data_IF_848933756579
#
_entry.id   IF_848933756579
#
_cell.length_a   1.000
_cell.length_b   1.000
_cell.length_c   1.000
_cell.angle_alpha   90.00
_cell.angle_beta   90.00
_cell.angle_gamma   90.00
#
_symmetry.space_group_name_H-M   'P 1'
#
loop_
_entity.id
_entity.type
_entity.pdbx_description
1 polymer ?
#
# COMPACT_ATOMS: atom_id res chain seq x y z
N UNK A 1 -25.14 4.02 -1.37
CA UNK A 1 -24.82 3.13 -1.42
C UNK A 1 -23.16 2.80 -1.63
N UNK A 2 -22.92 2.66 0.03
CA UNK A 2 -21.40 2.28 -0.11
C UNK A 2 -20.76 1.03 -0.99
N UNK A 3 -19.75 1.17 -2.03
CA UNK A 3 -19.11 0.46 -2.68
C UNK A 3 -18.22 -0.20 -1.67
N UNK A 4 -18.22 -0.72 -0.77
CA UNK A 4 -17.18 -1.31 0.02
C UNK A 4 -16.37 -2.26 -1.08
N UNK A 5 -15.50 -2.14 -1.04
CA UNK A 5 -14.60 -2.48 -2.62
C UNK A 5 -14.17 -4.26 -1.34
N UNK A 6 -14.23 -4.79 -2.09
CA UNK A 6 -14.66 -6.66 -2.23
C UNK A 6 -13.57 -7.22 -1.50
N UNK A 7 -12.29 -6.45 -1.76
CA UNK A 7 -10.72 -6.76 -1.75
C UNK A 7 -10.26 -7.70 -2.67
N UNK A 8 -10.98 -7.75 -3.85
CA UNK A 8 -10.24 -8.22 -5.22
C UNK A 8 -9.27 -7.58 -6.01
N UNK A 9 -8.26 -7.79 -5.63
CA UNK A 9 -7.13 -7.16 -5.90
C UNK A 9 -6.48 -7.32 -7.56
N UNK A 10 -7.32 -7.94 -8.72
CA UNK A 10 -7.34 -7.70 -9.81
C UNK A 10 -8.34 -6.38 -10.37
N UNK A 11 -8.82 -6.04 -9.52
CA UNK A 11 -9.97 -5.11 -10.10
C UNK A 11 -9.59 -3.68 -9.68
N UNK A 12 -8.33 -3.49 -9.34
CA UNK A 12 -6.97 -2.54 -9.55
C UNK A 12 -6.68 -2.42 -11.02
N UNK A 13 -7.19 -0.96 -10.90
CA UNK A 13 -6.25 -0.75 -12.56
C UNK A 13 -4.83 -1.02 -12.90
N UNK A 14 -4.16 -1.61 -13.78
CA UNK A 14 -2.75 -1.90 -13.80
C UNK A 14 -2.20 -0.49 -13.64
N UNK A 15 -2.84 0.67 -14.58
CA UNK A 15 -1.68 1.87 -14.30
C UNK A 15 -1.67 2.31 -13.25
N UNK A 16 -2.52 2.33 -12.00
CA UNK A 16 -2.59 2.54 -10.60
C UNK A 16 -1.62 1.68 -10.06
N UNK A 17 -1.51 0.38 -10.37
CA UNK A 17 -0.67 -0.46 -9.30
C UNK A 17 0.34 -0.33 -9.72
N UNK A 18 0.91 -0.30 -10.92
CA UNK A 18 2.47 0.11 -11.24
C UNK A 18 2.67 1.63 -10.59
N UNK A 19 1.74 2.56 -9.99
CA UNK A 19 2.38 3.56 -9.73
C UNK A 19 2.18 3.53 -8.43
N UNK A 20 1.23 2.78 -7.82
CA UNK A 20 1.42 2.30 -6.51
C UNK A 20 2.90 1.79 -6.24
N UNK A 21 3.38 1.21 -6.41
CA UNK A 21 5.06 0.23 -6.95
C UNK A 21 6.13 1.44 -6.93
N UNK A 22 6.02 1.91 -7.84
CA UNK A 22 6.84 2.85 -8.46
C UNK A 22 7.14 4.46 -7.28
N UNK A 23 5.60 4.49 -6.80
CA UNK A 23 5.58 5.15 -5.40
C UNK A 23 6.73 4.84 -4.14
N UNK A 24 6.05 3.32 -3.88
CA UNK A 24 6.55 2.95 -2.85
C UNK A 24 7.84 2.67 -3.00
N UNK A 25 8.62 2.23 -4.25
CA UNK A 25 9.95 2.33 -4.32
C UNK A 25 10.64 3.48 -4.02
N UNK A 26 10.41 4.55 -4.58
CA UNK A 26 10.92 6.15 -4.92
C UNK A 26 10.80 6.35 -3.07
N UNK A 27 10.01 6.31 -2.48
CA UNK A 27 9.93 6.33 -0.86
C UNK A 27 11.35 5.69 0.18
N UNK A 28 10.84 4.00 -0.63
CA UNK A 28 12.28 3.13 -0.19
C UNK A 28 13.24 3.79 -0.24
N UNK A 29 14.13 4.33 -1.18
CA UNK A 29 15.23 4.70 -1.60
C UNK A 29 15.44 6.53 -0.82
N UNK A 30 14.45 7.42 -0.87
CA UNK A 30 14.32 7.98 -0.58
C UNK A 30 15.02 8.31 1.35
N UNK A 31 14.09 7.72 1.57
CA UNK A 31 14.32 7.60 3.11
C UNK A 31 15.67 6.44 3.57
N UNK A 32 16.05 5.49 2.86
CA UNK A 32 17.11 4.47 3.13
C UNK A 32 18.56 5.53 3.78
N UNK A 33 18.53 4.59 5.05
CA UNK A 33 20.02 5.47 4.88
C UNK A 33 20.97 4.34 4.65
N UNK A 34 22.42 4.97 4.91
CA UNK A 34 23.30 4.33 4.05
C UNK A 34 23.91 2.63 4.99
N UNK A 35 23.39 2.60 5.85
CA UNK A 35 23.16 1.36 6.86
C UNK A 35 22.20 0.68 6.51
N UNK A 36 21.38 1.35 5.88
CA UNK A 36 19.60 0.03 5.90
C UNK A 36 20.03 -0.52 4.85
N UNK A 37 20.00 -2.03 4.84
CA UNK A 37 19.48 -2.74 3.88
C UNK A 37 19.00 -2.36 2.56
N UNK A 38 19.63 -2.49 1.17
CA UNK A 38 19.32 -2.12 -0.17
C UNK A 38 17.46 -2.77 -0.41
N UNK A 39 16.58 -1.54 -0.05
CA UNK A 39 15.45 -1.39 -0.90
C UNK A 39 15.14 -2.71 -2.02
N UNK A 40 14.11 -3.17 -1.91
CA UNK A 40 13.85 -4.63 -3.06
C UNK A 40 12.29 -5.09 -2.70
N UNK A 41 11.55 -5.72 -3.37
CA UNK A 41 10.32 -5.85 -4.01
C UNK A 41 9.49 -6.82 -2.51
N UNK A 42 10.66 -7.76 -1.89
CA UNK A 42 10.44 -8.31 -0.53
C UNK A 42 10.32 -8.01 1.04
N UNK A 43 10.82 -6.27 1.05
CA UNK A 43 10.98 -5.79 2.03
C UNK A 43 9.94 -3.79 1.77
N UNK A 44 9.52 -3.57 1.22
CA UNK A 44 8.64 -2.79 1.19
C UNK A 44 7.46 -3.23 1.16
N UNK A 45 6.45 -2.74 2.06
CA UNK A 45 4.93 -3.45 2.37
C UNK A 45 4.00 -2.53 2.06
N UNK A 46 3.36 -2.61 1.29
CA UNK A 46 2.03 -1.48 1.12
C UNK A 46 0.63 -2.52 1.72
N UNK A 47 -0.27 -1.33 2.14
CA UNK A 47 -1.60 -1.57 2.83
C UNK A 47 -2.78 -0.75 1.85
N UNK A 48 -3.93 -1.45 1.85
CA UNK A 48 -4.65 -0.64 1.19
C UNK A 48 -5.96 -0.93 1.77
N UNK A 49 -6.14 0.22 1.70
CA UNK A 49 -7.55 0.88 2.75
C UNK A 49 -8.27 2.60 2.16
N UNK A 50 -9.02 2.60 3.29
CA UNK A 50 -9.59 3.91 3.67
C UNK A 50 -8.67 4.36 5.11
N UNK A 51 -8.96 5.79 5.07
CA UNK A 51 -8.92 6.68 6.38
C UNK A 51 -10.18 6.09 7.45
N UNK A 52 -9.87 6.58 8.71
CA UNK A 52 -11.07 6.23 10.01
C UNK A 52 -11.71 7.24 9.80
N UNK A 53 -11.35 8.36 8.72
CA UNK A 53 -12.51 9.26 8.78
C UNK A 53 -13.25 9.64 7.38
N UNK A 54 -13.63 8.27 6.57
CA UNK A 54 -13.92 8.48 5.02
C UNK A 54 -13.60 8.89 3.84
N UNK A 55 -12.06 9.76 4.64
CA UNK A 55 -11.18 10.84 3.85
C UNK A 55 -9.85 10.21 2.86
N UNK A 56 -9.89 10.30 1.92
CA UNK A 56 -8.84 9.56 1.15
C UNK A 56 -7.58 9.82 1.75
N UNK A 57 -7.51 8.36 2.15
CA UNK A 57 -5.71 7.43 1.51
C UNK A 57 -6.44 6.68 1.20
N UNK A 58 -5.41 5.87 0.12
CA UNK A 58 -5.88 4.60 -0.88
C UNK A 58 -4.83 3.39 -0.09
N UNK A 59 -4.07 3.99 0.40
CA UNK A 59 -3.05 3.06 0.72
C UNK A 59 -1.97 3.40 1.64
N UNK A 60 -0.76 2.89 2.55
CA UNK A 60 -0.11 3.13 2.82
C UNK A 60 1.15 1.93 2.36
N UNK A 61 2.34 3.30 2.64
CA UNK A 61 3.36 2.39 2.40
C UNK A 61 4.82 2.21 3.94
N UNK A 62 5.24 0.94 4.10
CA UNK A 62 5.84 0.80 5.09
C UNK A 62 7.03 0.46 4.46
N UNK A 63 7.94 0.97 5.20
CA UNK A 63 9.61 0.64 4.51
C UNK A 63 9.92 -0.46 5.60
N UNK A 64 11.39 -0.72 4.70
CA UNK A 64 11.92 -1.78 5.67
C UNK A 64 12.64 -1.29 7.19
N UNK A 65 12.71 -0.08 7.23
CA UNK A 65 13.00 0.74 8.68
C UNK A 65 11.79 0.79 9.67
N UNK A 66 10.87 0.14 9.13
CA UNK A 66 9.13 0.47 9.99
C UNK A 66 8.61 2.10 9.53
N UNK A 67 9.00 2.64 8.85
CA UNK A 67 8.41 4.10 8.65
C UNK A 67 7.47 3.50 7.67
N UNK A 68 6.09 4.45 8.37
CA UNK A 68 4.73 4.29 7.53
C UNK A 68 4.16 5.11 7.18
N UNK A 69 4.05 5.94 5.78
CA UNK A 69 3.67 7.01 4.67
C UNK A 69 2.55 6.56 4.32
N UNK A 70 1.23 7.34 4.94
CA UNK A 70 -0.32 7.53 3.46
C UNK A 70 -0.02 8.22 2.48
N UNK A 71 -0.10 7.75 1.71
CA UNK A 71 -0.48 8.23 0.77
C UNK A 71 -2.09 8.01 -0.36
N UNK A 72 -2.21 9.32 -0.76
CA UNK A 72 -3.43 9.42 -1.98
C UNK A 72 -3.37 8.54 -3.16
N UNK A 73 -4.21 7.82 -3.50
CA UNK A 73 -3.87 7.29 -4.55
C UNK A 73 -4.43 8.15 -5.31
N UNK A 74 -5.00 9.14 -5.33
CA UNK A 74 -5.50 9.67 -6.75
C UNK A 74 -4.34 10.37 -7.12
N UNK A 75 -3.49 10.98 -6.67
CA UNK A 75 -2.27 11.65 -7.01
C UNK A 75 -0.88 11.05 -6.93
N UNK A 76 -0.83 10.02 -6.36
CA UNK A 76 0.02 9.41 -5.37
C UNK A 76 1.21 10.18 -4.80
N UNK A 77 0.65 11.32 -3.96
CA UNK A 77 1.19 11.94 -3.21
C UNK A 77 1.38 11.88 -1.56
N UNK A 78 1.99 12.22 -0.72
CA UNK A 78 1.91 12.21 0.67
C UNK A 78 0.44 12.69 1.12
N UNK A 79 -0.13 11.71 2.22
CA UNK A 79 -1.42 12.52 2.40
C UNK A 79 -1.38 13.63 3.98
N UNK A 80 -0.34 13.24 4.59
CA UNK A 80 -0.22 14.05 5.88
C UNK A 80 -0.60 13.55 7.13
N UNK A 81 -2.01 12.56 6.77
CA UNK A 81 -1.90 11.92 8.16
C UNK A 81 -1.40 10.54 8.42
N UNK A 82 -1.32 10.14 10.19
CA UNK A 82 -0.68 9.10 9.70
C UNK A 82 -1.21 7.77 9.82
N UNK A 83 -2.42 7.65 10.55
CA UNK A 83 -3.36 6.45 10.41
C UNK A 83 -4.19 6.44 10.04
N UNK A 84 -4.37 5.26 9.17
CA UNK A 84 -5.45 4.58 8.34
C UNK A 84 -6.71 3.93 9.76
N UNK A 85 -7.81 3.55 9.06
CA UNK A 85 -8.78 2.99 9.65
C UNK A 85 -8.29 1.61 9.80
N UNK A 86 -7.93 1.18 11.34
CA UNK A 86 -7.46 -0.35 11.52
C UNK A 86 -8.95 -1.75 10.72
N UNK A 87 -10.25 -0.64 11.23
CA UNK A 87 -11.12 -1.46 10.40
C UNK A 87 -11.39 -1.75 8.70
N UNK A 88 -10.48 -0.67 8.39
CA UNK A 88 -10.98 -0.66 6.88
C UNK A 88 -9.58 -0.45 5.73
N UNK A 89 -8.44 -1.71 6.51
CA UNK A 89 -6.87 -1.50 5.98
C UNK A 89 -6.75 -3.12 5.56
N UNK A 90 -6.30 -3.02 4.20
CA UNK A 90 -5.73 -4.79 4.33
C UNK A 90 -4.18 -4.87 5.20
N UNK A 91 -4.26 -6.11 5.51
CA UNK A 91 -2.74 -6.68 5.59
C UNK A 91 -1.69 -6.19 4.83
N UNK A 92 -0.74 -6.13 5.85
CA UNK A 92 0.43 -5.74 4.79
C UNK A 92 1.03 -6.66 3.95
N UNK A 93 1.16 -6.28 2.68
CA UNK A 93 1.80 -7.34 1.38
C UNK A 93 3.04 -6.61 0.72
N UNK A 94 3.83 -7.27 1.10
CA UNK A 94 5.00 -6.91 -0.09
C UNK A 94 4.83 -6.70 -1.19
N UNK A 95 5.56 -6.01 -2.42
CA UNK A 95 5.41 -5.69 -4.06
C UNK A 95 5.16 -7.16 -4.68
N UNK A 96 6.15 -7.82 -4.28
CA UNK A 96 6.50 -9.20 -4.52
C UNK A 96 5.35 -9.55 -4.31
N UNK A 97 4.44 -9.90 -2.76
CA UNK A 97 3.15 -10.61 -2.49
C UNK A 97 2.21 -9.81 -3.84
N UNK A 98 1.94 -8.78 -3.98
CA UNK A 98 1.18 -7.84 -5.03
C UNK A 98 1.55 -8.09 -6.27
N UNK A 99 2.38 -9.21 -6.47
CA UNK A 99 3.04 -9.33 -8.15
C UNK A 99 2.43 -10.64 -8.14
N UNK A 100 2.60 -11.49 -7.21
CA UNK A 100 2.04 -12.77 -7.30
C UNK A 100 0.58 -12.56 -7.49
N UNK A 101 -0.44 -12.14 -6.42
CA UNK A 101 -1.80 -11.79 -6.44
C UNK A 101 -2.06 -11.23 -7.89
N UNK A 102 -1.38 -10.29 -8.63
CA UNK A 102 -1.74 -9.46 -9.91
C UNK A 102 -1.78 -11.20 -11.08
N UNK A 103 -0.66 -11.69 -11.25
CA UNK A 103 -0.53 -12.72 -12.01
C UNK A 103 -1.41 -13.90 -12.12
N UNK A 104 -1.35 -14.43 -10.94
CA UNK A 104 -2.22 -15.53 -10.39
C UNK A 104 -3.87 -15.35 -9.97
N UNK A 105 -4.40 -14.22 -9.19
CA UNK A 105 -5.56 -13.93 -8.82
C UNK A 105 -5.13 -14.02 -7.30
N UNK A 106 -6.00 -13.17 -6.35
CA UNK A 106 -6.06 -13.09 -4.81
C UNK A 106 -6.58 -12.06 -4.33
N UNK A 107 -7.46 -11.91 -3.22
CA UNK A 107 -8.18 -11.21 -2.58
C UNK A 107 -7.14 -10.29 -1.55
N UNK A 108 -7.29 -9.49 -1.22
CA UNK A 108 -7.07 -8.91 0.09
C UNK A 108 -7.69 -8.63 1.11
N UNK A 109 -6.96 -9.49 2.34
CA UNK A 109 -7.08 -9.90 3.61
C UNK A 109 -7.37 -8.28 4.42
N UNK A 110 -7.93 -8.13 5.44
CA UNK A 110 -8.04 -7.45 6.44
C UNK A 110 -7.51 -7.62 7.51
N UNK A 111 -7.05 -6.16 8.60
CA UNK A 111 -5.91 -6.53 9.24
C UNK A 111 -6.50 -7.18 10.80
N UNK A 112 -7.86 -7.11 10.45
CA UNK A 112 -8.96 -7.47 11.55
C UNK A 112 -9.51 -8.99 11.15
N UNK A 113 -9.32 -9.53 9.83
CA UNK A 113 -10.47 -10.81 9.85
C UNK A 113 -9.93 -12.13 10.62
#
# INVERSE_FOLDING_TARGET
MDKAWDGNFRDIPLDHFEKMKLTARTLAELKRSPSDAKANDKNIFIRIGMSGTGVRPNYQVELPNGFVIAINGINHERFGVEEFDKQWVSKAYSIENLNNMRMFGGVLETENA
#
